data_IF_242014363309
#
_entry.id   IF_242014363309
#
_cell.length_a   1.000
_cell.length_b   1.000
_cell.length_c   1.000
_cell.angle_alpha   90.00
_cell.angle_beta   90.00
_cell.angle_gamma   90.00
#
_symmetry.space_group_name_H-M   'P 1'
#
loop_
_entity.id
_entity.type
_entity.pdbx_description
1 polymer ?
#
# COMPACT_ATOMS: atom_id res chain seq x y z
N UNK A 1 -6.24 -21.74 19.64
CA UNK A 1 -7.47 -22.57 19.22
C UNK A 1 -8.10 -22.37 18.05
N UNK A 2 -7.89 -22.11 16.69
CA UNK A 2 -8.58 -21.80 16.18
C UNK A 2 -7.90 -22.64 14.69
N UNK A 3 -8.13 -23.94 14.88
CA UNK A 3 -7.44 -24.39 13.48
C UNK A 3 -8.91 -24.90 12.77
N UNK A 4 -10.08 -23.64 12.40
CA UNK A 4 -10.83 -24.15 11.82
C UNK A 4 -11.20 -23.77 10.37
N UNK A 5 -10.27 -22.68 10.24
CA UNK A 5 -10.86 -22.73 8.38
C UNK A 5 -9.03 -23.39 7.70
N UNK A 6 -9.37 -23.92 7.21
CA UNK A 6 -8.66 -24.60 6.07
C UNK A 6 -8.51 -23.23 5.14
N UNK A 7 -7.26 -22.93 4.59
CA UNK A 7 -7.76 -21.65 3.21
C UNK A 7 -8.73 -22.56 2.33
N UNK A 8 -8.45 -23.39 1.91
CA UNK A 8 -9.72 -23.98 1.00
C UNK A 8 -10.82 -23.59 0.97
N UNK A 9 -11.66 -24.11 2.43
CA UNK A 9 -12.68 -24.02 2.96
C UNK A 9 -13.31 -22.59 2.98
N UNK A 10 -12.61 -21.96 3.41
CA UNK A 10 -12.68 -20.19 3.21
C UNK A 10 -12.55 -19.45 2.28
N UNK A 11 -11.82 -19.94 1.34
CA UNK A 11 -11.24 -19.53 -0.25
C UNK A 11 -13.14 -19.79 -1.11
N UNK A 12 -13.46 -21.49 -0.74
CA UNK A 12 -15.06 -21.38 -1.62
C UNK A 12 -15.76 -20.59 -1.04
N UNK A 13 -16.31 -20.77 0.52
CA UNK A 13 -17.35 -19.47 1.21
C UNK A 13 -17.21 -18.60 0.51
N UNK A 14 -15.86 -17.73 0.79
CA UNK A 14 -15.72 -16.02 0.29
C UNK A 14 -15.97 -16.19 -1.45
N UNK A 15 -16.19 -16.71 -2.41
CA UNK A 15 -16.34 -16.64 -3.82
C UNK A 15 -17.50 -16.30 -3.92
N UNK A 16 -18.98 -16.29 -3.19
CA UNK A 16 -20.31 -15.70 -3.33
C UNK A 16 -20.04 -14.52 -2.75
N UNK A 17 -18.87 -13.90 -2.25
CA UNK A 17 -19.31 -12.30 -2.12
C UNK A 17 -18.58 -11.36 -2.79
N UNK A 18 -19.19 -10.36 -2.65
CA UNK A 18 -18.43 -9.51 -3.72
C UNK A 18 -17.18 -9.08 -2.73
N UNK A 19 -15.55 -9.21 -3.80
CA UNK A 19 -14.77 -8.99 -3.61
C UNK A 19 -14.42 -7.23 -2.42
N UNK A 20 -14.96 -6.12 -3.03
CA UNK A 20 -14.90 -5.21 -2.26
C UNK A 20 -15.34 -5.32 -0.79
N UNK A 21 -16.76 -5.62 -0.87
CA UNK A 21 -17.63 -6.12 0.51
C UNK A 21 -16.40 -6.92 1.34
N UNK A 22 -15.93 -8.32 1.00
CA UNK A 22 -15.20 -8.55 1.93
C UNK A 22 -13.46 -8.02 2.46
N UNK A 23 -13.56 -7.10 1.56
CA UNK A 23 -12.26 -6.17 1.35
C UNK A 23 -12.48 -5.46 2.98
N UNK A 24 -13.55 -4.92 3.07
CA UNK A 24 -14.17 -4.01 3.71
C UNK A 24 -14.41 -4.50 5.02
N UNK A 25 -14.98 -5.92 4.91
CA UNK A 25 -14.99 -6.83 6.75
C UNK A 25 -13.70 -6.79 7.06
N UNK A 26 -12.64 -7.28 6.29
CA UNK A 26 -11.67 -7.67 7.28
C UNK A 26 -10.59 -6.45 7.17
N UNK A 27 -10.99 -4.87 6.92
CA UNK A 27 -10.72 -3.85 7.08
C UNK A 27 -11.22 -3.29 8.63
N UNK A 28 -12.34 -3.93 8.64
CA UNK A 28 -13.11 -3.62 9.86
C UNK A 28 -12.36 -4.47 11.08
N UNK A 29 -12.55 -5.77 10.79
CA UNK A 29 -11.49 -7.16 11.36
C UNK A 29 -10.29 -6.62 12.14
N UNK A 30 -9.51 -6.02 11.69
CA UNK A 30 -8.08 -5.68 11.86
C UNK A 30 -7.88 -4.52 12.94
N UNK A 31 -9.02 -3.35 12.25
CA UNK A 31 -9.08 -2.16 12.58
C UNK A 31 -9.38 -2.35 14.78
N UNK A 32 -10.17 -3.72 15.05
CA UNK A 32 -10.50 -3.78 16.28
C UNK A 32 -9.55 -4.89 16.99
N UNK A 33 -8.51 -5.22 15.92
CA UNK A 33 -7.26 -5.36 16.34
C UNK A 33 -7.44 -7.36 17.19
N UNK A 34 -8.35 -7.86 16.75
CA UNK A 34 -8.66 -9.12 17.15
C UNK A 34 -7.83 -10.14 16.96
N UNK A 35 -6.94 -9.71 15.78
CA UNK A 35 -5.72 -11.03 15.34
C UNK A 35 -4.51 -10.64 16.37
N UNK A 36 -4.14 -11.37 17.42
CA UNK A 36 -3.11 -11.39 17.93
C UNK A 36 -1.54 -11.59 17.44
N UNK A 37 -0.32 -11.37 17.94
CA UNK A 37 0.96 -11.71 17.37
C UNK A 37 1.25 -12.84 18.17
N UNK A 38 1.01 -14.30 17.04
CA UNK A 38 0.73 -15.40 17.75
C UNK A 38 2.22 -16.08 17.68
N UNK A 39 2.83 -16.03 16.59
CA UNK A 39 4.29 -16.47 16.58
C UNK A 39 5.49 -15.29 16.06
N UNK A 40 7.04 -15.74 17.19
CA UNK A 40 7.91 -15.23 16.44
C UNK A 40 8.36 -16.47 15.71
N UNK A 41 8.95 -16.17 14.40
CA UNK A 41 9.19 -17.19 13.49
C UNK A 41 11.05 -16.76 13.80
N UNK A 42 11.50 -17.41 14.44
CA UNK A 42 13.49 -17.61 14.30
C UNK A 42 14.04 -17.68 13.20
N UNK A 43 15.07 -17.01 13.19
CA UNK A 43 16.36 -17.29 11.63
C UNK A 43 15.19 -16.93 10.26
N UNK A 44 14.06 -15.61 10.29
CA UNK A 44 13.43 -15.24 9.50
C UNK A 44 14.22 -13.71 9.24
N UNK A 45 14.83 -13.16 10.08
CA UNK A 45 15.45 -11.59 9.95
C UNK A 45 15.95 -11.73 9.25
N UNK A 46 16.16 -10.63 8.15
CA UNK A 46 16.90 -9.96 7.02
C UNK A 46 16.91 -8.62 6.96
N UNK A 47 18.12 -8.48 6.41
CA UNK A 47 18.76 -6.86 6.37
C UNK A 47 18.63 -6.26 5.05
N UNK A 48 17.74 -5.61 4.38
CA UNK A 48 17.98 -5.02 3.10
C UNK A 48 17.98 -3.52 3.41
N UNK A 49 18.85 -2.62 2.52
CA UNK A 49 19.30 -1.40 2.68
C UNK A 49 19.06 -0.81 3.83
N UNK A 50 20.31 -1.31 5.16
CA UNK A 50 20.52 -0.88 6.30
C UNK A 50 19.38 -0.92 7.12
N UNK A 51 18.13 -1.33 6.86
CA UNK A 51 16.66 -1.65 7.82
C UNK A 51 16.67 -3.04 8.24
N UNK A 52 16.28 -3.46 9.47
CA UNK A 52 16.00 -4.78 9.82
C UNK A 52 15.02 -5.00 9.71
N UNK A 53 14.11 -6.33 9.16
CA UNK A 53 13.34 -6.94 8.91
C UNK A 53 13.01 -8.03 9.48
N UNK A 54 11.56 -8.55 10.56
CA UNK A 54 11.50 -9.13 11.50
C UNK A 54 11.21 -10.31 10.19
N UNK A 55 11.20 -10.78 8.85
CA UNK A 55 10.61 -11.58 8.03
C UNK A 55 10.49 -11.12 7.05
N UNK A 56 10.90 -11.49 5.69
CA UNK A 56 10.53 -10.76 4.33
C UNK A 56 9.34 -11.19 3.58
N UNK A 57 8.02 -11.43 4.55
CA UNK A 57 7.14 -11.41 3.65
C UNK A 57 6.36 -10.07 4.34
N UNK A 58 5.72 -9.15 3.31
CA UNK A 58 5.38 -7.59 3.56
C UNK A 58 3.98 -7.78 3.35
N UNK A 59 3.01 -6.87 3.69
CA UNK A 59 1.55 -6.73 2.92
C UNK A 59 1.92 -5.63 2.03
N UNK A 60 1.83 -5.59 0.87
CA UNK A 60 1.45 -4.56 -0.26
C UNK A 60 0.56 -3.60 -0.25
N UNK A 61 0.76 -2.54 -0.44
CA UNK A 61 -0.46 -1.40 -1.04
C UNK A 61 -1.18 -1.63 -2.27
N UNK A 62 -2.64 -0.96 -1.58
CA UNK A 62 -3.87 -1.49 -2.07
C UNK A 62 -4.57 -2.34 -1.12
N UNK A 63 -4.28 -2.98 -0.01
CA UNK A 63 -5.32 -3.27 0.73
C UNK A 63 -5.41 -2.08 1.75
N UNK A 64 -4.51 -1.53 2.34
CA UNK A 64 -4.84 -0.54 3.79
C UNK A 64 -4.76 0.71 2.85
N UNK A 65 -5.42 1.23 2.03
CA UNK A 65 -5.71 2.78 1.15
C UNK A 65 -5.40 3.89 1.80
N UNK A 66 -5.84 3.40 3.00
CA UNK A 66 -6.79 4.59 3.88
C UNK A 66 -5.01 4.81 5.17
N UNK A 67 -4.87 4.43 5.36
CA UNK A 67 -3.86 3.84 6.49
C UNK A 67 -4.70 3.72 7.80
N UNK A 68 -5.33 2.92 7.92
CA UNK A 68 -6.69 2.81 9.05
C UNK A 68 -6.16 1.58 9.75
N UNK A 69 -5.27 0.50 9.22
CA UNK A 69 -5.58 -0.66 9.66
C UNK A 69 -3.80 -1.32 9.86
N UNK A 70 -3.11 -0.11 10.13
CA UNK A 70 -1.75 -0.18 10.10
C UNK A 70 -0.90 -1.34 11.38
N UNK A 71 -1.57 -1.05 12.79
CA UNK A 71 -1.68 -1.90 13.93
C UNK A 71 -1.90 -3.51 13.20
N UNK A 72 -3.54 -3.43 13.07
CA UNK A 72 -3.75 -4.75 13.00
C UNK A 72 -2.98 -5.80 11.70
N UNK A 73 -2.33 -4.50 10.65
CA UNK A 73 -1.73 -5.66 9.72
C UNK A 73 -0.26 -6.09 10.31
N UNK A 74 -0.13 -5.25 11.44
CA UNK A 74 1.41 -6.13 11.65
C UNK A 74 1.50 -6.92 12.85
N UNK A 75 0.10 -6.75 13.46
CA UNK A 75 -0.42 -8.37 14.68
C UNK A 75 -0.35 -9.30 13.78
N UNK A 76 -0.62 -9.52 12.06
CA UNK A 76 -0.69 -10.48 11.34
C UNK A 76 0.51 -11.08 11.26
N UNK A 77 1.71 -10.43 11.56
CA UNK A 77 3.13 -11.20 11.60
C UNK A 77 3.68 -10.50 10.22
N UNK A 78 3.00 -9.59 9.27
CA UNK A 78 4.64 -8.81 8.22
C UNK A 78 5.48 -8.61 8.42
N UNK A 79 6.74 -8.67 8.09
CA UNK A 79 7.86 -8.18 8.08
C UNK A 79 7.96 -6.19 8.31
N UNK A 80 6.86 -6.12 6.89
CA UNK A 80 6.74 -4.88 6.29
C UNK A 80 5.53 -4.96 6.17
N UNK A 81 4.66 -3.82 5.89
CA UNK A 81 3.87 -2.96 5.75
C UNK A 81 3.89 -1.74 5.14
N UNK A 82 2.88 -1.72 3.83
CA UNK A 82 3.07 -0.97 2.70
C UNK A 82 1.54 -0.22 2.64
N UNK A 83 1.38 0.65 2.97
CA UNK A 83 -0.06 1.81 2.93
C UNK A 83 -0.46 2.41 2.03
N UNK A 84 -1.74 2.49 1.36
CA UNK A 84 -1.48 3.59 0.11
C UNK A 84 -2.27 2.52 -1.28
N UNK A 85 -2.38 2.82 -2.30
CA UNK A 85 -1.67 4.02 -2.60
C UNK A 85 -2.69 5.20 -2.66
N UNK A 86 -1.95 6.67 -2.00
CA UNK A 86 -2.53 7.70 -1.51
C UNK A 86 -2.44 8.87 -2.65
N UNK A 87 -3.81 9.55 -3.02
CA UNK A 87 -3.32 10.73 -3.61
C UNK A 87 -3.50 11.85 -2.81
N UNK A 88 -3.46 13.21 -3.99
CA UNK A 88 -3.58 14.63 -2.58
C UNK A 88 -4.81 14.67 -2.65
N UNK A 89 -5.66 14.60 -3.68
CA UNK A 89 -7.22 15.17 -3.12
C UNK A 89 -7.34 13.46 -3.07
N UNK A 90 -8.95 13.20 -2.56
CA UNK A 90 -10.04 11.77 -2.92
C UNK A 90 -10.41 11.62 -3.95
N UNK A 91 -11.08 10.42 -4.39
CA UNK A 91 -11.33 9.64 -5.38
C UNK A 91 -11.90 8.29 -4.75
N UNK A 92 -12.78 8.66 -5.89
CA UNK A 92 -13.59 7.49 -5.97
C UNK A 92 -12.92 6.25 -6.74
N UNK A 93 -12.03 6.08 -7.63
CA UNK A 93 -11.06 4.90 -8.47
C UNK A 93 -12.25 5.02 -9.95
N UNK A 94 -12.60 3.92 -10.73
CA UNK A 94 -12.83 3.80 -11.51
C UNK A 94 -14.51 3.00 -11.33
N UNK A 95 -15.49 2.85 -12.55
CA UNK A 95 -16.52 2.41 -11.91
C UNK A 95 -16.77 0.93 -11.45
N UNK A 96 -17.88 0.96 -10.37
CA UNK A 96 -17.98 -0.95 -9.67
C UNK A 96 -18.79 -1.59 -11.46
N UNK A 97 -18.56 -2.79 -11.28
CA UNK A 97 -17.93 -3.68 -10.88
C UNK A 97 -16.15 -3.69 -11.53
N UNK A 98 -14.93 -3.93 -10.45
CA UNK A 98 -13.92 -3.46 -10.75
C UNK A 98 -12.84 -4.01 -10.30
N UNK A 99 -13.06 -5.28 -9.48
CA UNK A 99 -12.42 -6.41 -9.23
C UNK A 99 -13.12 -7.83 -9.29
N UNK A 100 -12.08 -8.65 -10.17
CA UNK A 100 -13.00 -9.99 -10.29
C UNK A 100 -12.30 -10.93 -10.09
N UNK A 101 -13.07 -12.56 -9.36
CA UNK A 101 -11.97 -13.38 -9.02
C UNK A 101 -12.23 -14.15 -10.07
N UNK A 102 -11.25 -15.02 -10.19
CA UNK A 102 -11.07 -16.01 -11.29
C UNK A 102 -10.69 -17.38 -10.77
N UNK A 103 -11.65 -18.03 -9.78
CA UNK A 103 -11.40 -19.36 -8.99
C UNK A 103 -10.20 -20.35 -9.83
N UNK A 104 -10.94 -20.80 -11.12
CA UNK A 104 -10.47 -21.56 -11.56
C UNK A 104 -8.48 -21.14 -12.26
N UNK A 105 -7.75 -20.09 -11.98
CA UNK A 105 -6.70 -19.63 -12.08
C UNK A 105 -6.07 -19.65 -10.67
N UNK A 106 -6.89 -19.41 -9.93
CA UNK A 106 -6.56 -18.42 -8.45
C UNK A 106 -6.33 -17.14 -8.58
N UNK A 107 -6.67 -16.59 -9.43
CA UNK A 107 -6.38 -14.66 -9.98
C UNK A 107 -7.11 -14.26 -9.77
N UNK A 108 -6.68 -12.53 -9.89
CA UNK A 108 -7.76 -11.67 -9.35
C UNK A 108 -7.55 -10.86 -10.61
N UNK A 109 -8.54 -10.08 -11.53
CA UNK A 109 -8.47 -8.74 -12.43
C UNK A 109 -8.95 -7.77 -11.81
N UNK A 110 -8.38 -6.53 -11.86
CA UNK A 110 -8.98 -5.76 -11.16
C UNK A 110 -8.77 -4.09 -11.59
N UNK A 111 -9.27 -3.35 -11.35
CA UNK A 111 -9.35 -2.13 -11.91
C UNK A 111 -9.86 -1.23 -11.25
N UNK A 112 -8.95 -0.80 -10.23
CA UNK A 112 -9.40 0.12 -8.76
C UNK A 112 -9.21 1.17 -9.41
N UNK A 113 -8.17 1.86 -10.15
CA UNK A 113 -7.95 3.23 -10.36
C UNK A 113 -7.20 4.76 -9.18
N UNK A 114 -6.97 3.84 -8.08
CA UNK A 114 -6.46 4.61 -6.98
C UNK A 114 -7.71 5.19 -5.91
N UNK A 115 -8.41 4.30 -5.79
CA UNK A 115 -9.76 4.71 -4.83
C UNK A 115 -9.39 4.91 -3.63
N UNK A 116 -9.09 6.39 -3.00
CA UNK A 116 -8.78 6.74 -1.80
C UNK A 116 -9.60 7.66 -1.21
N UNK A 117 -9.04 8.16 -0.37
CA UNK A 117 -10.21 8.98 1.03
C UNK A 117 -9.13 10.33 0.67
N UNK A 118 -8.05 10.56 0.04
CA UNK A 118 -7.28 11.88 -0.11
C UNK A 118 -6.21 11.53 0.82
N UNK A 119 -5.27 12.66 0.72
CA UNK A 119 -4.08 12.72 2.02
C UNK A 119 -4.63 12.94 3.48
N UNK A 120 -5.56 13.67 3.22
CA UNK A 120 -5.84 14.30 5.11
C UNK A 120 -5.97 13.27 5.61
N UNK A 121 -7.36 12.60 5.07
CA UNK A 121 -7.68 11.39 5.80
C UNK A 121 -6.71 10.13 6.25
N UNK A 122 -5.61 10.03 4.95
CA UNK A 122 -4.79 8.80 5.27
C UNK A 122 -3.62 9.64 6.66
N UNK A 123 -3.15 10.85 6.12
CA UNK A 123 -2.47 11.65 6.79
C UNK A 123 -2.64 11.72 8.32
N UNK A 124 -4.14 11.97 8.76
CA UNK A 124 -4.44 11.64 10.29
C UNK A 124 -4.48 10.29 10.85
N UNK A 125 -4.27 9.57 10.47
CA UNK A 125 -4.52 7.74 10.32
C UNK A 125 -3.05 7.47 10.67
N UNK A 126 -2.14 8.22 9.47
CA UNK A 126 -0.70 7.95 10.04
C UNK A 126 0.18 8.69 11.19
N UNK A 127 -0.30 10.04 11.96
CA UNK A 127 -0.21 10.66 12.66
C UNK A 127 -0.53 9.91 14.35
N UNK A 128 -2.03 8.75 13.90
CA UNK A 128 -2.12 8.39 15.51
C UNK A 128 -1.85 6.86 15.15
N UNK A 129 -0.82 6.90 14.39
CA UNK A 129 -0.62 5.21 14.37
C UNK A 129 0.82 5.73 15.77
N UNK A 130 1.09 4.60 16.52
CA UNK A 130 1.97 4.60 16.70
C UNK A 130 2.78 3.38 17.27
N UNK A 131 4.29 3.68 15.93
CA UNK A 131 5.08 2.47 15.29
C UNK A 131 5.90 2.08 16.47
N UNK A 132 6.26 0.79 16.16
CA UNK A 132 7.66 0.33 16.80
C UNK A 132 8.64 0.88 16.23
N UNK A 133 9.69 0.19 17.31
CA UNK A 133 11.52 0.65 16.07
C UNK A 133 11.08 -0.20 15.26
N UNK A 134 10.83 -1.59 15.15
CA UNK A 134 11.35 -3.28 14.57
C UNK A 134 9.71 -3.04 13.44
N UNK A 135 9.27 -1.89 13.39
CA UNK A 135 8.18 -2.15 12.67
C UNK A 135 8.58 -1.53 11.04
N UNK A 136 8.38 -1.98 9.98
CA UNK A 136 8.78 -1.29 8.72
C UNK A 136 7.82 -0.65 8.03
N UNK A 137 7.20 0.31 7.78
CA UNK A 137 5.84 1.17 6.96
C UNK A 137 6.84 1.71 6.41
N UNK A 138 6.66 1.54 5.23
CA UNK A 138 6.18 1.85 3.78
C UNK A 138 4.91 2.88 3.46
N UNK A 139 4.55 4.11 2.68
CA UNK A 139 3.70 4.64 1.99
C UNK A 139 3.88 4.43 0.68
N UNK A 140 2.74 4.31 -0.10
CA UNK A 140 2.60 4.15 -1.25
C UNK A 140 2.01 5.26 -2.11
N UNK A 141 2.52 6.27 -2.78
CA UNK A 141 1.85 7.75 -2.99
C UNK A 141 1.67 7.74 -5.02
N UNK A 142 0.63 8.04 -5.35
CA UNK A 142 0.29 8.13 -6.78
C UNK A 142 -0.54 9.74 -6.65
N UNK A 143 -0.24 10.29 -8.07
CA UNK A 143 -1.03 11.40 -8.81
C UNK A 143 -2.76 11.31 -8.94
N UNK A 144 -3.44 12.46 -8.31
CA UNK A 144 -4.57 12.40 -8.97
C UNK A 144 -4.83 11.74 -10.66
N UNK A 145 -6.05 11.24 -10.90
CA UNK A 145 -6.34 10.96 -11.98
C UNK A 145 -6.84 12.11 -13.08
N UNK A 146 -7.16 12.91 -12.69
CA UNK A 146 -7.11 14.10 -13.55
C UNK A 146 -6.13 15.70 -13.16
N UNK A 147 -4.95 14.67 -12.23
CA UNK A 147 -3.73 16.29 -12.59
C UNK A 147 -3.74 16.11 -13.71
N UNK A 148 -2.89 17.84 -13.31
CA UNK A 148 -2.44 18.23 -14.82
C UNK A 148 -0.91 18.53 -14.68
N UNK A 149 -0.84 18.38 -13.19
CA UNK A 149 0.58 18.65 -13.03
C UNK A 149 0.86 17.46 -11.87
N UNK A 150 1.76 15.76 -13.07
CA UNK A 150 1.58 14.93 -12.06
C UNK A 150 3.23 14.87 -10.78
N UNK A 151 3.82 15.82 -11.32
CA UNK A 151 5.01 15.89 -10.48
C UNK A 151 4.86 16.77 -9.47
N UNK A 152 4.27 17.70 -9.32
CA UNK A 152 3.83 18.38 -8.24
C UNK A 152 2.99 17.20 -7.11
N UNK A 153 2.25 16.42 -7.89
CA UNK A 153 1.49 15.66 -6.79
C UNK A 153 2.09 14.79 -5.82
N UNK A 154 3.36 13.90 -6.43
CA UNK A 154 4.56 13.24 -6.07
C UNK A 154 5.34 14.29 -5.21
N UNK A 155 5.41 15.59 -5.53
CA UNK A 155 6.30 16.47 -4.66
C UNK A 155 5.79 16.73 -3.29
N UNK A 156 4.50 17.16 -3.81
CA UNK A 156 3.84 17.47 -2.26
C UNK A 156 3.16 16.22 -1.45
N UNK A 157 3.02 15.00 -1.92
CA UNK A 157 2.87 13.98 -0.89
C UNK A 157 4.00 13.62 -0.30
N UNK A 158 4.89 13.12 -1.34
CA UNK A 158 6.08 12.83 -0.92
C UNK A 158 6.58 13.83 0.87
N UNK A 159 6.56 15.41 0.73
CA UNK A 159 7.06 15.60 1.67
C UNK A 159 5.94 15.77 2.61
N UNK A 160 4.95 15.37 2.72
CA UNK A 160 3.83 15.08 3.79
C UNK A 160 4.02 13.89 4.14
N UNK A 161 4.25 12.86 3.50
CA UNK A 161 4.31 11.73 3.90
C UNK A 161 5.99 11.25 4.71
N UNK A 162 6.90 11.26 4.35
CA UNK A 162 7.96 11.23 4.70
C UNK A 162 8.60 11.20 5.81
N UNK A 163 8.14 12.23 6.98
CA UNK A 163 8.10 12.20 8.64
C UNK A 163 7.45 10.72 9.32
N UNK A 164 6.71 9.90 8.69
CA UNK A 164 5.86 9.11 9.42
C UNK A 164 6.15 7.91 8.51
N UNK A 165 6.98 7.59 7.68
CA UNK A 165 7.45 6.27 7.17
C UNK A 165 9.12 5.81 6.74
N UNK A 166 9.27 4.52 6.89
CA UNK A 166 10.41 4.30 6.69
C UNK A 166 10.72 4.23 5.18
N UNK A 167 9.64 4.20 4.43
CA UNK A 167 10.09 4.57 2.79
C UNK A 167 8.86 4.95 2.28
N UNK A 168 9.36 5.80 1.25
CA UNK A 168 8.04 5.78 0.36
C UNK A 168 8.45 5.42 -1.15
N UNK A 169 7.35 4.76 -1.46
CA UNK A 169 7.34 4.00 -2.63
C UNK A 169 6.26 5.25 -3.84
N UNK A 170 7.09 5.57 -4.91
CA UNK A 170 6.49 6.45 -5.97
C UNK A 170 5.74 5.45 -7.41
N UNK A 171 4.57 5.44 -6.95
CA UNK A 171 3.65 4.18 -7.90
C UNK A 171 3.21 5.07 -9.62
N UNK A 172 4.09 4.69 -10.51
CA UNK A 172 4.29 5.03 -11.72
C UNK A 172 3.54 3.99 -12.91
N UNK A 173 3.37 2.69 -11.79
CA UNK A 173 2.95 1.31 -13.04
C UNK A 173 1.55 0.95 -13.13
N UNK A 174 0.59 1.89 -12.46
CA UNK A 174 -0.86 1.46 -12.30
C UNK A 174 -1.10 1.96 -14.29
N UNK A 175 -1.72 0.63 -14.84
CA UNK A 175 -2.72 1.30 -16.12
C UNK A 175 -3.95 1.99 -16.06
N UNK A 176 -4.17 1.87 -14.88
CA UNK A 176 -5.91 2.45 -14.31
C UNK A 176 -6.07 3.95 -14.34
N UNK A 177 -4.32 4.62 -14.47
CA UNK A 177 -4.65 6.06 -14.36
C UNK A 177 -4.21 6.26 -15.71
N UNK A 178 -4.82 7.60 -16.66
CA UNK A 178 -4.07 7.42 -17.92
C UNK A 178 -3.36 8.98 -17.67
N UNK A 179 -2.17 8.15 -18.71
CA UNK A 179 -0.30 9.09 -18.58
C UNK A 179 0.26 8.74 -17.47
N UNK A 180 0.03 7.99 -16.40
CA UNK A 180 0.76 7.53 -15.57
C UNK A 180 2.03 6.56 -15.90
N UNK A 181 1.93 6.16 -16.97
CA UNK A 181 3.26 5.33 -16.83
C UNK A 181 4.04 6.02 -18.40
N UNK A 182 3.54 7.16 -18.86
CA UNK A 182 4.26 8.13 -19.65
C UNK A 182 5.52 8.93 -18.68
N UNK A 183 5.35 8.78 -17.72
CA UNK A 183 6.28 9.01 -16.37
C UNK A 183 7.42 8.19 -16.39
N UNK A 184 7.43 7.01 -16.60
CA UNK A 184 8.46 5.92 -16.86
C UNK A 184 9.52 6.30 -18.18
N UNK A 185 8.86 7.24 -18.65
CA UNK A 185 9.78 7.70 -20.11
C UNK A 185 10.96 8.52 -19.16
N UNK A 186 12.49 8.26 -19.23
CA UNK A 186 13.68 8.78 -19.24
C UNK A 186 14.02 10.10 -18.77
N UNK A 187 13.16 11.11 -19.52
CA UNK A 187 13.51 12.59 -19.49
C UNK A 187 12.11 12.74 -18.10
N UNK A 188 11.12 12.39 -18.13
CA UNK A 188 10.08 12.59 -16.82
C UNK A 188 10.73 11.86 -16.18
N UNK A 189 10.73 10.31 -15.64
CA UNK A 189 11.58 10.14 -14.50
C UNK A 189 12.74 10.63 -13.97
N UNK A 190 13.59 11.27 -14.58
CA UNK A 190 15.06 12.12 -14.24
C UNK A 190 14.31 13.55 -13.93
N UNK A 191 13.31 14.11 -13.90
CA UNK A 191 12.83 15.38 -13.71
C UNK A 191 12.21 14.78 -12.44
N UNK A 192 11.44 13.71 -12.49
CA UNK A 192 10.59 13.54 -10.85
C UNK A 192 11.64 12.87 -9.82
N UNK A 193 12.74 12.60 -10.14
CA UNK A 193 13.44 12.03 -9.79
C UNK A 193 14.49 12.96 -9.07
N UNK A 194 15.09 13.91 -9.67
CA UNK A 194 15.54 15.16 -9.26
C UNK A 194 14.98 16.21 -8.21
N UNK A 195 13.38 16.31 -8.80
CA UNK A 195 12.70 17.23 -7.78
C UNK A 195 12.67 16.79 -6.60
N UNK A 196 12.09 15.02 -6.04
CA UNK A 196 12.14 14.58 -4.96
C UNK A 196 13.57 14.34 -4.52
N UNK A 197 14.91 14.28 -4.88
CA UNK A 197 15.91 14.08 -4.31
C UNK A 197 16.32 15.56 -3.36
N UNK A 198 15.54 16.63 -4.03
CA UNK A 198 16.25 17.65 -3.67
C UNK A 198 15.51 17.81 -2.03
N UNK A 199 14.69 17.18 -1.55
CA UNK A 199 13.84 17.03 -0.65
C UNK A 199 13.64 15.89 0.33
N UNK A 200 14.73 14.77 -0.07
CA UNK A 200 14.82 13.89 0.55
C UNK A 200 15.34 13.98 2.23
N UNK A 201 15.14 13.26 3.15
CA UNK A 201 15.40 13.16 4.31
C UNK A 201 16.48 12.17 4.43
N UNK A 202 17.46 12.48 5.13
CA UNK A 202 19.32 11.65 5.40
C UNK A 202 18.75 10.03 5.31
N UNK A 203 17.51 10.07 5.61
CA UNK A 203 17.61 8.27 5.93
C UNK A 203 16.53 7.59 5.44
N UNK A 204 15.56 8.57 4.60
CA UNK A 204 14.34 7.84 3.65
C UNK A 204 14.78 6.94 2.32
N UNK A 205 14.18 5.92 2.18
CA UNK A 205 14.50 5.35 0.95
C UNK A 205 12.81 5.49 0.26
N UNK A 206 13.57 5.78 -1.01
CA UNK A 206 12.59 5.77 -1.83
C UNK A 206 12.75 4.96 -3.03
N UNK A 207 11.61 4.12 -3.16
CA UNK A 207 10.97 2.94 -4.11
C UNK A 207 10.45 3.50 -4.86
N UNK A 208 10.96 3.36 -6.31
CA UNK A 208 10.07 3.07 -7.68
C UNK A 208 9.60 1.99 -8.36
N UNK A 209 8.05 2.12 -8.20
CA UNK A 209 7.68 0.89 -8.99
C UNK A 209 7.18 1.26 -10.15
N UNK A 210 8.16 0.60 -11.43
CA UNK A 210 7.50 0.04 -12.72
C UNK A 210 7.20 -1.10 -13.07
N UNK A 211 6.31 -1.19 -14.08
CA UNK A 211 6.33 -2.50 -15.11
C UNK A 211 7.27 -2.61 -15.72
N UNK A 212 8.02 -3.56 -15.45
CA UNK A 212 9.02 -4.22 -16.88
C UNK A 212 7.80 -4.57 -17.61
N UNK A 213 7.83 -4.37 -19.37
CA UNK A 213 7.35 -4.60 -20.33
C UNK A 213 8.16 -6.45 -20.36
#
# INVERSE_FOLDING_TARGET
MFNFFNYTSLSKLTNFVPPELLHQFFLRALRFNIFQKKKRFENLETKVLGKYYKNPIGLAAGFDKNAEVMSGSFNLNFGFVEVGTVTPMPQKGNPKPRVFKIPEFEAIIQRLGFNNAGIEVFLNNLKKFKKNEKEILGVNIGKNKRSKNPISDYKFLYNVVQPYTDYVTINISSPNTPGLRDLQKKDNLEKMLSTLSKHKKKNNICKIVSRSL
#
